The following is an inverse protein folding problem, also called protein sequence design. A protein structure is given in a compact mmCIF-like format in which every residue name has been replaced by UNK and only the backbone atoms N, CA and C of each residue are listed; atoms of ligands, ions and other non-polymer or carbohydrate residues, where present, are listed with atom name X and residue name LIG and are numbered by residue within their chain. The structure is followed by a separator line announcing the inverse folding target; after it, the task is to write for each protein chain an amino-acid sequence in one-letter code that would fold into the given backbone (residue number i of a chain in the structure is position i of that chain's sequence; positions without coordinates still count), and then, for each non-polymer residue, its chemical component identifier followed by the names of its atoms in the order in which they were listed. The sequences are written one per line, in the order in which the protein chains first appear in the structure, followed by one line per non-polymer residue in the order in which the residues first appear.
data_IF_389254452915
#
_entry.id   IF_389254452915
#
_cell.length_a   1.000
_cell.length_b   1.000
_cell.length_c   1.000
_cell.angle_alpha   90.00
_cell.angle_beta   90.00
_cell.angle_gamma   90.00
#
_symmetry.space_group_name_H-M   'P 1'
#
loop_
_entity.id
_entity.type
_entity.pdbx_description
1 polymer ?
#
# COMPACT_ATOMS: atom_id res chain seq x y z
N UNK A 1 7.97 8.78 -18.60
CA UNK A 1 7.60 9.70 -17.59
C UNK A 1 8.58 10.02 -16.82
N UNK A 2 9.21 11.23 -16.90
CA UNK A 2 10.28 11.65 -15.59
C UNK A 2 9.51 11.78 -14.25
N UNK A 3 9.74 11.12 -13.45
CA UNK A 3 9.55 11.38 -11.81
C UNK A 3 10.72 12.02 -10.86
N UNK A 4 10.40 12.65 -10.02
CA UNK A 4 11.05 13.15 -9.18
C UNK A 4 10.59 12.34 -7.51
N UNK A 5 11.32 12.00 -7.10
CA UNK A 5 11.96 11.38 -5.10
C UNK A 5 12.67 12.15 -4.66
N UNK A 6 11.70 12.69 -3.18
CA UNK A 6 12.33 12.76 -2.36
C UNK A 6 13.64 11.78 -1.50
N UNK A 7 14.32 12.65 -0.66
CA UNK A 7 14.89 12.02 0.11
C UNK A 7 14.19 10.98 1.31
N UNK A 8 14.20 10.22 1.61
CA UNK A 8 13.68 9.33 2.90
C UNK A 8 14.28 9.63 4.15
N UNK A 9 13.70 10.12 4.73
CA UNK A 9 14.25 10.08 6.76
C UNK A 9 14.51 8.97 6.95
N UNK A 10 15.79 8.95 7.28
CA UNK A 10 16.28 7.91 8.56
C UNK A 10 15.55 7.23 8.76
N UNK A 11 14.86 5.34 8.61
CA UNK A 11 13.52 4.74 9.55
C UNK A 11 12.46 5.32 8.82
N UNK A 12 12.05 6.11 8.13
CA UNK A 12 10.48 6.37 7.78
C UNK A 12 10.34 5.13 6.96
N UNK A 13 9.07 4.86 7.32
CA UNK A 13 8.12 3.68 6.98
C UNK A 13 8.40 3.94 4.70
N UNK A 14 8.66 2.72 4.30
CA UNK A 14 8.94 3.05 3.09
C UNK A 14 7.97 3.44 1.66
N UNK A 15 6.45 3.58 2.88
CA UNK A 15 5.39 4.31 1.72
C UNK A 15 5.56 6.16 2.06
N UNK A 16 6.69 6.45 2.53
CA UNK A 16 6.24 7.92 3.49
C UNK A 16 6.88 8.78 2.23
N UNK A 17 7.73 8.44 1.23
CA UNK A 17 8.55 9.18 0.47
C UNK A 17 7.47 9.66 -1.03
N UNK A 18 7.31 10.81 -0.72
CA UNK A 18 6.01 11.45 -1.72
C UNK A 18 7.08 11.56 -3.31
N UNK A 19 6.76 11.82 -4.35
CA UNK A 19 7.36 11.75 -5.67
C UNK A 19 6.62 12.58 -6.09
N UNK A 20 7.12 13.30 -7.23
CA UNK A 20 6.55 14.60 -8.32
C UNK A 20 6.23 13.70 -9.51
N UNK A 21 5.40 13.18 -10.46
CA UNK A 21 5.51 12.74 -11.45
C UNK A 21 4.71 13.37 -12.62
N UNK A 22 4.71 12.82 -13.73
CA UNK A 22 3.76 13.66 -15.18
C UNK A 22 3.03 12.41 -15.80
N UNK A 23 1.72 12.80 -15.35
CA UNK A 23 1.10 11.26 -16.25
C UNK A 23 -0.01 12.13 -17.70
N UNK A 24 -0.92 11.82 -18.23
CA UNK A 24 -1.76 11.60 -19.40
C UNK A 24 -3.03 10.88 -18.21
N UNK A 25 -4.12 11.81 -17.95
CA UNK A 25 -5.12 11.61 -17.31
C UNK A 25 -6.60 12.07 -18.27
N UNK A 26 -7.36 11.24 -18.48
CA UNK A 26 -8.09 11.65 -19.76
C UNK A 26 -7.64 12.41 -20.79
N UNK A 27 -6.33 12.08 -21.64
CA UNK A 27 -5.92 12.88 -22.58
C UNK A 27 -5.90 13.99 -22.07
N UNK A 28 -5.45 14.49 -20.72
CA UNK A 28 -4.85 15.71 -20.30
C UNK A 28 -3.49 15.34 -19.73
N UNK A 29 -2.20 16.33 -19.87
CA UNK A 29 -1.20 16.42 -19.79
C UNK A 29 -1.39 16.47 -18.09
N UNK A 30 -1.19 16.10 -16.80
CA UNK A 30 -1.42 16.44 -15.26
C UNK A 30 0.22 16.22 -14.52
N UNK A 31 0.23 16.90 -13.54
CA UNK A 31 1.28 17.11 -12.25
C UNK A 31 0.54 16.17 -11.36
N UNK A 32 1.17 15.09 -10.67
CA UNK A 32 0.70 14.17 -9.72
C UNK A 32 2.60 14.03 -8.62
N UNK A 33 1.45 14.81 -7.23
CA UNK A 33 2.50 14.69 -6.07
C UNK A 33 1.65 14.04 -5.39
N UNK A 34 2.55 12.90 -4.60
CA UNK A 34 2.12 12.27 -3.17
C UNK A 34 2.96 10.78 -3.36
N UNK A 35 2.41 10.00 -2.49
CA UNK A 35 1.00 9.88 -2.14
C UNK A 35 1.26 10.27 -1.36
N UNK A 36 0.44 10.66 -0.36
CA UNK A 36 -0.09 10.78 1.32
C UNK A 36 -0.77 9.75 1.68
N UNK A 37 -0.01 8.80 2.13
CA UNK A 37 -0.72 7.77 2.58
C UNK A 37 -1.56 7.68 4.18
N UNK A 38 -2.56 7.94 4.01
CA UNK A 38 -3.14 8.14 5.59
C UNK A 38 -3.72 6.50 5.68
N UNK A 39 -4.38 6.43 7.23
CA UNK A 39 -5.30 5.07 7.67
C UNK A 39 -6.27 5.12 6.73
N UNK A 40 -6.74 4.06 6.30
CA UNK A 40 -8.58 3.92 5.74
C UNK A 40 -8.79 2.66 6.52
N UNK A 41 -9.87 2.23 6.73
CA UNK A 41 -10.84 1.35 7.11
C UNK A 41 -11.62 1.02 5.45
N UNK A 42 -11.48 1.32 4.52
CA UNK A 42 -11.92 1.37 3.36
C UNK A 42 -10.87 0.26 2.64
N UNK A 43 -11.26 -0.83 1.99
CA UNK A 43 -10.62 -2.15 1.28
C UNK A 43 -10.55 -1.76 -0.51
N UNK A 44 -11.64 -1.28 -0.56
CA UNK A 44 -11.37 -0.25 -1.97
C UNK A 44 -11.47 1.03 -2.07
N UNK A 45 -11.30 1.70 -3.35
CA UNK A 45 -11.09 3.32 -3.81
C UNK A 45 -12.75 3.50 -3.13
N UNK A 46 -13.91 3.02 -3.58
CA UNK A 46 -15.38 3.40 -3.79
C UNK A 46 -16.02 2.22 -2.64
N UNK A 47 -14.92 1.68 -2.03
CA UNK A 47 -15.75 1.05 -0.37
C UNK A 47 -16.31 1.60 0.52
N UNK A 48 -16.92 0.39 1.49
CA UNK A 48 -17.67 1.00 2.72
C UNK A 48 -16.35 1.52 3.88
N UNK A 49 -16.67 2.60 4.55
CA UNK A 49 -16.02 2.89 6.20
C UNK A 49 -16.46 1.74 6.46
N UNK A 50 -16.91 0.77 6.37
CA UNK A 50 -17.24 -0.50 7.75
C UNK A 50 -16.77 -1.90 6.80
N UNK A 51 -16.03 -1.83 5.47
CA UNK A 51 -15.13 -2.61 5.25
C UNK A 51 -14.33 -3.47 6.66
N UNK A 52 -13.37 -2.24 6.92
CA UNK A 52 -12.58 -3.22 8.09
C UNK A 52 -13.70 -3.96 9.15
N UNK A 53 -14.12 -3.43 9.56
CA UNK A 53 -14.83 -3.80 10.74
C UNK A 53 -15.43 -4.65 10.82
N UNK A 54 -16.33 -4.66 9.15
CA UNK A 54 -17.15 -5.74 9.17
C UNK A 54 -15.99 -7.10 8.62
N UNK A 55 -14.83 -7.39 8.87
CA UNK A 55 -13.98 -8.15 8.42
C UNK A 55 -13.37 -8.74 9.72
N UNK A 56 -13.76 -8.25 11.07
CA UNK A 56 -13.01 -8.61 12.55
C UNK A 56 -14.09 -10.06 12.90
N UNK A 57 -13.03 -10.73 12.91
CA UNK A 57 -13.63 -12.14 13.53
C UNK A 57 -12.88 -12.56 14.67
N UNK A 58 -13.12 -13.58 15.25
CA UNK A 58 -12.90 -14.09 16.68
C UNK A 58 -10.93 -14.35 16.11
N UNK A 59 -10.48 -15.45 14.97
CA UNK A 59 -9.77 -15.80 14.98
C UNK A 59 -8.49 -14.97 13.92
N UNK A 60 -8.97 -13.71 13.84
CA UNK A 60 -7.63 -12.55 13.28
C UNK A 60 -7.92 -11.06 14.06
N UNK A 61 -8.56 -11.02 15.01
CA UNK A 61 -9.00 -9.62 15.95
C UNK A 61 -7.51 -9.88 16.88
N UNK A 62 -7.08 -11.13 17.47
CA UNK A 62 -6.08 -10.73 18.14
C UNK A 62 -4.56 -10.86 17.26
N UNK A 63 -4.63 -11.14 15.78
CA UNK A 63 -3.57 -10.56 14.69
C UNK A 63 -3.50 -9.13 14.38
N UNK A 64 -4.96 -8.72 14.20
CA UNK A 64 -5.24 -7.26 13.99
C UNK A 64 -4.33 -6.10 15.07
N UNK A 65 -4.63 -6.72 16.25
CA UNK A 65 -4.18 -5.69 17.35
C UNK A 65 -2.94 -5.52 17.80
N UNK A 66 -1.90 -7.12 17.92
CA UNK A 66 -0.68 -7.30 17.66
C UNK A 66 -0.53 -6.44 16.44
N UNK A 67 -0.65 -6.71 15.00
CA UNK A 67 0.53 -5.84 14.27
C UNK A 67 0.07 -4.14 14.30
N UNK A 68 -1.25 -3.76 15.03
CA UNK A 68 -1.33 -2.25 15.27
C UNK A 68 -0.37 -1.84 16.57
N UNK A 69 -0.28 -2.82 17.73
CA UNK A 69 0.75 -2.59 18.91
C UNK A 69 1.90 -2.14 18.62
N UNK A 70 2.45 -3.47 17.56
CA UNK A 70 4.18 -3.32 17.38
C UNK A 70 4.46 -2.86 15.89
N UNK A 71 3.62 -1.73 15.67
CA UNK A 71 3.91 -0.65 14.67
C UNK A 71 3.27 0.75 14.55
N UNK A 72 3.15 0.95 15.68
CA UNK A 72 2.57 2.31 16.64
C UNK A 72 3.55 3.46 15.76
N UNK A 73 4.38 3.26 15.54
CA UNK A 73 5.05 4.40 14.33
C UNK A 73 4.85 4.42 13.56
N UNK A 74 4.27 3.93 12.89
CA UNK A 74 3.56 3.15 11.41
C UNK A 74 2.15 4.05 11.53
N UNK A 75 1.51 3.24 12.44
CA UNK A 75 -0.15 3.91 12.98
C UNK A 75 0.03 5.35 13.23
N UNK A 76 0.61 5.97 14.20
CA UNK A 76 1.48 7.35 14.50
C UNK A 76 1.39 8.48 12.90
N UNK A 77 1.99 7.65 12.23
CA UNK A 77 2.27 8.58 11.02
C UNK A 77 1.45 8.30 9.84
N UNK A 78 0.58 7.44 9.70
CA UNK A 78 -0.48 7.19 9.50
C UNK A 78 -1.74 7.87 9.45
N UNK A 79 -2.00 8.20 10.76
CA UNK A 79 -3.01 9.09 11.98
C UNK A 79 -2.20 10.51 11.38
N UNK A 80 -1.19 11.18 11.24
CA UNK A 80 -0.88 12.33 10.63
C UNK A 80 -0.82 12.65 9.22
N UNK A 81 -0.74 11.71 8.53
CA UNK A 81 -1.36 11.76 7.49
C UNK A 81 -2.20 12.45 6.86
N UNK A 82 -3.52 12.09 7.96
CA UNK A 82 -4.82 12.24 7.29
C UNK A 82 -4.65 13.54 8.17
N UNK A 83 -4.40 14.04 8.70
CA UNK A 83 -4.63 15.95 9.79
C UNK A 83 -3.58 16.76 8.51
N UNK A 84 -3.01 16.00 7.80
CA UNK A 84 -2.05 17.11 6.79
C UNK A 84 -3.32 18.10 6.28
N UNK A 85 -3.33 19.75 6.49
CA UNK A 85 -3.78 20.37 5.78
C UNK A 85 -3.02 20.43 4.34
N UNK A 86 -3.82 21.52 3.42
CA UNK A 86 -3.58 21.62 2.51
C UNK A 86 -2.45 22.63 2.34
N UNK A 87 -2.23 23.23 2.94
CA UNK A 87 -0.87 24.36 2.91
C UNK A 87 0.28 23.13 3.41
N UNK A 88 0.14 22.03 4.19
CA UNK A 88 1.19 21.49 4.98
C UNK A 88 1.90 20.62 3.49
N UNK A 89 0.78 20.09 2.34
CA UNK A 89 1.03 19.28 1.26
C UNK A 89 1.92 20.27 0.29
N UNK A 90 1.08 21.57 -0.08
CA UNK A 90 1.69 22.49 -0.86
C UNK A 90 3.62 22.54 -0.37
N UNK A 91 3.38 22.92 0.94
CA UNK A 91 4.49 23.27 1.47
C UNK A 91 5.68 21.65 1.27
N UNK A 92 5.14 20.73 1.46
CA UNK A 92 5.89 19.56 0.65
C UNK A 92 5.99 19.63 -0.84
N UNK A 93 5.34 19.71 -1.42
CA UNK A 93 5.23 19.85 -3.13
C UNK A 93 6.21 20.78 -3.17
N UNK A 94 5.96 22.60 -2.60
CA UNK A 94 7.22 23.53 -2.99
C UNK A 94 8.83 23.17 -2.20
N UNK A 95 9.00 22.34 -2.23
CA UNK A 95 10.36 21.60 -2.30
C UNK A 95 10.92 20.88 -3.48
N UNK A 96 10.32 20.47 -3.87
CA UNK A 96 10.61 19.94 -5.18
C UNK A 96 10.00 20.78 -6.34
N UNK A 97 9.47 21.83 -6.41
CA UNK A 97 8.32 22.54 -7.54
C UNK A 97 8.20 24.19 -6.67
N UNK A 98 9.61 24.90 -6.64
CA UNK A 98 9.15 25.84 -5.29
C UNK A 98 8.17 27.17 -6.18
N UNK A 99 7.75 27.40 -7.25
CA UNK A 99 7.09 27.79 -7.88
C UNK A 99 4.95 27.24 -8.10
N UNK A 100 5.18 26.23 -7.17
CA UNK A 100 3.85 25.76 -7.20
C UNK A 100 3.20 26.54 -5.83
N UNK A 101 1.78 26.92 -6.91
CA UNK A 101 0.81 28.16 -5.95
C UNK A 101 -0.36 26.71 -5.76
N UNK A 102 -0.89 27.13 -4.63
CA UNK A 102 -2.07 26.32 -3.90
C UNK A 102 -3.48 26.34 -4.74
N UNK A 103 -3.95 27.26 -5.42
CA UNK A 103 -4.90 27.41 -6.50
C UNK A 103 -4.81 26.45 -7.55
N UNK A 104 -3.36 26.29 -7.61
CA UNK A 104 -3.57 25.25 -9.43
C UNK A 104 -3.40 23.89 -8.69
N UNK A 105 -3.94 23.60 -7.89
CA UNK A 105 -3.36 22.08 -7.19
C UNK A 105 -4.83 21.51 -6.37
N UNK A 106 -5.17 20.53 -6.79
CA UNK A 106 -6.49 19.80 -5.89
C UNK A 106 -6.12 18.62 -4.84
N UNK A 107 -6.83 18.37 -4.29
CA UNK A 107 -6.70 16.67 -3.60
C UNK A 107 -7.28 15.77 -4.53
N UNK A 108 -6.84 14.36 -4.93
CA UNK A 108 -7.39 13.70 -5.50
C UNK A 108 -7.23 11.98 -4.67
N UNK A 109 -8.04 11.70 -4.35
CA UNK A 109 -8.47 10.15 -3.73
C UNK A 109 -7.67 8.98 -5.24
N UNK A 110 -6.34 8.58 -4.62
CA UNK A 110 -5.77 7.74 -5.45
C UNK A 110 -5.86 6.16 -5.43
N UNK A 111 -6.38 5.83 -4.18
CA UNK A 111 -6.88 4.32 -4.12
C UNK A 111 -6.51 3.98 -3.06
N UNK A 112 -6.59 2.70 -2.69
CA UNK A 112 -6.18 1.83 -1.52
C UNK A 112 -5.07 1.08 -1.54
N UNK A 113 -4.43 0.85 -0.52
CA UNK A 113 -3.28 -0.22 -0.78
C UNK A 113 -3.68 -1.44 0.43
N UNK A 114 -3.98 -2.68 0.10
CA UNK A 114 -4.32 -3.29 0.91
C UNK A 114 -2.83 -4.13 1.86
N UNK A 115 -2.77 -4.40 2.94
CA UNK A 115 -1.73 -4.50 4.37
C UNK A 115 -2.06 -5.98 4.92
N UNK A 116 -1.30 -7.09 4.31
CA UNK A 116 -1.83 -8.21 4.94
C UNK A 116 -0.68 -8.22 6.10
N UNK A 117 -1.63 -8.72 6.81
CA UNK A 117 -1.28 -9.15 8.43
C UNK A 117 -0.78 -10.95 8.66
N UNK A 118 0.01 -11.45 8.79
CA UNK A 118 0.31 -12.70 9.04
C UNK A 118 0.02 -12.76 10.68
N UNK A 119 -0.18 -14.15 10.65
CA UNK A 119 -0.62 -15.04 12.40
C UNK A 119 1.08 -14.89 12.73
N UNK A 120 1.39 -14.87 13.79
CA UNK A 120 2.49 -14.75 14.26
C UNK A 120 2.38 -15.29 15.64
N UNK A 121 3.74 -15.93 16.02
CA UNK A 121 2.99 -16.71 17.56
C UNK A 121 3.86 -15.81 18.66
N UNK A 122 5.02 -14.82 18.69
CA UNK A 122 5.59 -14.11 19.43
C UNK A 122 4.80 -12.60 19.19
N UNK A 123 4.53 -12.34 18.60
CA UNK A 123 3.97 -10.85 18.22
C UNK A 123 2.53 -10.85 18.13
N UNK A 124 1.46 -12.02 17.78
CA UNK A 124 0.25 -12.51 17.65
C UNK A 124 0.03 -11.90 16.24
N UNK A 125 0.76 -11.04 15.81
CA UNK A 125 0.24 -10.35 14.41
C UNK A 125 1.25 -9.70 13.35
N UNK A 126 1.87 -10.00 12.56
CA UNK A 126 2.98 -9.40 11.72
C UNK A 126 2.63 -8.71 10.39
N UNK A 127 3.11 -7.66 9.97
CA UNK A 127 2.63 -6.34 8.80
C UNK A 127 3.62 -7.06 7.99
N UNK A 128 3.23 -7.94 6.61
CA UNK A 128 4.23 -7.69 5.75
C UNK A 128 4.32 -7.15 4.42
N UNK A 129 5.08 -6.34 4.45
CA UNK A 129 5.44 -5.54 3.83
C UNK A 129 5.40 -5.39 1.97
N UNK A 130 5.75 -6.72 1.94
CA UNK A 130 6.26 -7.51 0.25
C UNK A 130 4.67 -7.66 -0.47
N UNK A 131 5.17 -8.30 -1.12
CA UNK A 131 4.21 -9.21 -2.18
C UNK A 131 4.12 -10.61 -1.73
N UNK A 132 2.67 -11.07 -1.19
CA UNK A 132 2.65 -12.47 -1.09
C UNK A 132 1.77 -13.36 -1.64
N UNK A 133 2.37 -14.20 -1.80
CA UNK A 133 1.35 -15.37 -2.51
C UNK A 133 0.97 -16.33 -1.92
N UNK A 134 -0.62 -16.23 -2.13
CA UNK A 134 -1.60 -16.65 -1.17
C UNK A 134 -2.58 -17.52 -2.21
N UNK A 135 -2.59 -18.55 -1.71
CA UNK A 135 -3.41 -19.55 -3.03
C UNK A 135 -4.22 -20.91 -1.93
N UNK A 136 -5.48 -21.15 -2.11
CA UNK A 136 -5.97 -22.00 -1.69
C UNK A 136 -5.90 -23.59 -1.65
N UNK A 137 -6.06 -23.86 -0.70
CA UNK A 137 -5.78 -24.99 0.00
C UNK A 137 -5.87 -26.56 -1.34
N UNK A 138 -6.54 -26.50 -2.22
CA UNK A 138 -6.97 -27.26 -3.22
C UNK A 138 -6.56 -27.00 -4.46
N UNK A 139 -5.14 -25.57 -4.35
CA UNK A 139 -4.58 -25.36 -5.83
C UNK A 139 -5.02 -24.60 -6.80
N UNK A 140 -6.70 -23.87 -6.59
CA UNK A 140 -7.65 -24.09 -7.71
C UNK A 140 -7.43 -22.22 -7.99
N UNK A 141 -6.97 -21.58 -6.68
CA UNK A 141 -6.85 -20.58 -7.24
C UNK A 141 -5.04 -20.20 -6.02
N UNK A 142 -4.74 -18.90 -6.70
CA UNK A 142 -3.77 -18.37 -6.66
C UNK A 142 -3.51 -16.43 -6.53
N UNK A 143 -2.94 -15.91 -5.40
CA UNK A 143 -3.75 -14.57 -5.75
C UNK A 143 -2.30 -13.46 -5.30
N UNK A 144 -1.95 -12.55 -5.98
CA UNK A 144 -0.75 -11.95 -5.13
C UNK A 144 -1.49 -10.33 -4.19
N UNK A 145 -0.95 -10.40 -3.17
CA UNK A 145 -1.25 -9.91 -2.06
C UNK A 145 -0.29 -8.59 -1.48
N UNK A 146 -0.62 -7.40 -1.01
CA UNK A 146 0.44 -6.46 -0.46
C UNK A 146 0.98 -5.53 -1.56
N UNK A 147 2.41 -5.13 -1.40
CA UNK A 147 3.18 -4.27 -2.52
C UNK A 147 2.96 -4.75 -3.89
N UNK A 148 2.88 -3.62 -4.72
CA UNK A 148 2.54 -4.21 -6.19
C UNK A 148 3.83 -4.35 -6.92
N UNK A 149 3.89 -5.77 -7.08
CA UNK A 149 5.09 -6.57 -7.70
C UNK A 149 6.27 -6.00 -8.53
N UNK A 150 5.24 -4.91 -10.03
CA UNK A 150 6.12 -4.03 -10.21
C UNK A 150 6.28 -4.90 -11.69
N UNK A 151 6.85 -4.27 -13.06
CA UNK A 151 7.22 -5.59 -13.70
C UNK A 151 8.82 -5.98 -13.64
N UNK A 152 9.38 -5.42 -12.81
CA UNK A 152 10.99 -5.94 -12.53
C UNK A 152 10.60 -7.27 -11.96
N UNK A 153 9.81 -7.83 -10.72
CA UNK A 153 9.64 -8.70 -10.00
C UNK A 153 8.99 -9.44 -10.46
N UNK A 154 7.75 -9.50 -11.27
CA UNK A 154 7.11 -10.19 -12.40
C UNK A 154 7.22 -11.50 -12.51
N UNK A 155 8.52 -11.59 -13.24
CA UNK A 155 8.93 -12.85 -13.53
C UNK A 155 9.25 -13.99 -11.99
N UNK A 156 9.81 -13.04 -11.41
CA UNK A 156 10.43 -14.24 -10.01
C UNK A 156 8.88 -14.94 -9.56
N UNK A 157 7.96 -13.66 -9.36
CA UNK A 157 6.49 -13.98 -8.75
C UNK A 157 5.83 -15.26 -9.32
N UNK A 158 5.96 -14.71 -10.78
CA UNK A 158 5.15 -15.71 -11.50
C UNK A 158 6.08 -17.32 -11.21
N UNK A 159 7.64 -17.58 -10.88
CA UNK A 159 8.37 -18.58 -11.32
C UNK A 159 8.07 -18.97 -9.46
N UNK A 160 7.72 -18.25 -8.47
CA UNK A 160 7.31 -18.58 -7.49
C UNK A 160 6.15 -19.35 -7.49
N UNK A 161 4.71 -19.06 -7.96
CA UNK A 161 3.66 -19.86 -8.24
C UNK A 161 3.56 -21.33 -9.36
N UNK A 162 4.62 -21.58 -10.42
CA UNK A 162 5.04 -22.66 -10.66
C UNK A 162 5.64 -23.32 -9.86
N UNK A 163 6.47 -22.86 -9.21
CA UNK A 163 7.10 -23.40 -8.16
C UNK A 163 6.11 -24.34 -7.06
N UNK A 164 5.04 -23.85 -6.83
CA UNK A 164 3.74 -24.51 -6.00
C UNK A 164 4.04 -25.98 -6.08
N UNK A 165 4.03 -27.13 -4.83
CA UNK A 165 3.83 -28.70 -5.22
C UNK A 165 2.51 -28.70 -5.91
N UNK A 166 1.33 -27.51 -5.73
CA UNK A 166 -0.41 -27.78 -6.38
C UNK A 166 -0.38 -27.92 -8.00
N UNK A 167 1.10 -26.84 -8.49
CA UNK A 167 1.10 -26.77 -9.90
C UNK A 167 1.50 -27.91 -10.73
N UNK A 168 2.86 -28.21 -10.20
CA UNK A 168 3.66 -29.71 -10.21
C UNK A 168 2.53 -31.11 -9.99
N UNK A 169 1.78 -31.12 -9.07
CA UNK A 169 0.93 -31.95 -9.11
C UNK A 169 -0.50 -32.24 -9.88
N UNK A 170 -0.67 -30.60 -10.65
CA UNK A 170 -2.04 -30.67 -11.33
C UNK A 170 -1.46 -31.18 -13.02
N UNK A 171 -0.35 -31.07 -13.39
CA UNK A 171 0.64 -31.31 -14.23
C UNK A 171 1.04 -32.82 -14.68
N UNK A 172 1.31 -33.10 -13.70
CA UNK A 172 1.89 -34.95 -12.96
C UNK A 172 0.94 -36.17 -13.40
N UNK A 173 -0.06 -35.47 -13.97
CA UNK A 173 -1.59 -36.37 -14.33
C UNK A 173 -1.79 -36.35 -16.14
#
# INVERSE_FOLDING_TARGET
HAKVYGKASVGAPPMSVPHLDTRIIDGKKALLFGPFAGFSTKFLKNGSYFDLPASIELDNIKSMLGAGVHNISLTKYLIRQLRLSEEDRIKDLQQYFPLAQAEDWGLAVAGQRVQVIKKDDEEWGRLEFGTELVHSADGTLAALLGASPGASTSVSAMLDVLDQDYIRTAYAK
#
